data_IF_738186224160
#
_entry.id   IF_738186224160
#
_cell.length_a   1.000
_cell.length_b   1.000
_cell.length_c   1.000
_cell.angle_alpha   90.00
_cell.angle_beta   90.00
_cell.angle_gamma   90.00
#
_symmetry.space_group_name_H-M   'P 1'
#
loop_
_entity.id
_entity.type
_entity.pdbx_description
1 polymer ?
#
# COMPACT_ATOMS: atom_id res chain seq x y z
N UNK A 1 -2.13 12.29 -23.03
CA UNK A 1 -1.60 12.56 -21.75
C UNK A 1 -2.23 11.48 -20.77
N UNK A 2 -2.05 10.95 -20.21
CA UNK A 2 -2.49 10.00 -18.82
C UNK A 2 -2.59 11.33 -17.95
N UNK A 3 -3.64 11.03 -16.98
CA UNK A 3 -3.94 12.00 -15.99
C UNK A 3 -3.28 11.05 -14.87
N UNK A 4 -2.85 11.09 -13.09
CA UNK A 4 -2.36 10.32 -12.56
C UNK A 4 -4.07 10.12 -12.20
N UNK A 5 -5.20 10.20 -11.77
CA UNK A 5 -6.44 9.97 -11.70
C UNK A 5 -6.96 9.06 -12.21
N UNK A 6 -6.39 8.20 -12.72
CA UNK A 6 -6.67 6.58 -13.61
C UNK A 6 -5.61 5.53 -12.71
N UNK A 7 -4.75 6.02 -11.23
CA UNK A 7 -3.78 4.85 -10.83
C UNK A 7 -4.18 5.07 -9.60
N UNK A 8 -4.11 4.23 -8.47
CA UNK A 8 -4.18 4.13 -7.78
C UNK A 8 -2.18 3.53 -7.33
N UNK A 9 -1.47 4.25 -5.88
CA UNK A 9 -0.34 4.26 -5.61
C UNK A 9 -0.45 2.99 -3.97
N UNK A 10 0.13 2.61 -4.25
CA UNK A 10 0.24 1.23 -3.29
C UNK A 10 1.63 1.22 -2.13
N UNK A 11 1.75 1.47 -1.44
CA UNK A 11 2.85 1.77 -0.56
C UNK A 11 3.04 0.69 0.83
N UNK A 12 4.11 -0.17 0.47
CA UNK A 12 4.14 -1.34 1.67
C UNK A 12 5.56 -0.75 2.38
N UNK A 13 5.24 -0.58 3.60
CA UNK A 13 6.05 -0.61 4.26
C UNK A 13 6.16 -1.81 5.66
N UNK A 14 7.69 -2.11 5.46
CA UNK A 14 8.33 -3.64 5.76
C UNK A 14 10.09 -3.53 6.54
N UNK A 15 10.33 -4.43 6.55
CA UNK A 15 11.64 -4.91 7.32
C UNK A 15 12.20 -5.78 7.56
N UNK A 16 13.48 -6.11 7.13
CA UNK A 16 13.85 -7.73 6.95
C UNK A 16 14.11 -8.36 8.48
N UNK A 17 13.76 -7.71 9.31
CA UNK A 17 13.56 -8.29 10.73
C UNK A 17 12.62 -8.59 11.00
N UNK A 18 11.41 -8.52 10.18
CA UNK A 18 9.72 -8.26 10.91
C UNK A 18 9.27 -9.75 10.50
N UNK A 19 8.95 -10.80 11.33
CA UNK A 19 8.52 -11.85 11.20
C UNK A 19 6.98 -11.62 10.18
N UNK A 20 6.00 -10.97 10.69
CA UNK A 20 4.53 -11.18 9.93
C UNK A 20 5.27 -10.22 8.61
N UNK A 21 5.56 -9.64 8.11
CA UNK A 21 6.24 -9.16 7.06
C UNK A 21 7.03 -10.17 5.75
N UNK A 22 7.77 -10.88 6.34
CA UNK A 22 8.21 -12.27 6.11
C UNK A 22 7.00 -13.27 5.18
N UNK A 23 5.93 -13.29 5.96
CA UNK A 23 4.62 -14.25 6.22
C UNK A 23 3.97 -13.41 5.21
N UNK A 24 3.81 -12.82 4.74
CA UNK A 24 2.99 -12.09 3.92
C UNK A 24 3.41 -11.73 2.36
N UNK A 25 4.82 -11.88 2.54
CA UNK A 25 5.84 -11.93 1.65
C UNK A 25 5.24 -12.45 -0.24
N UNK A 26 5.25 -13.87 0.42
CA UNK A 26 5.07 -14.93 -1.06
C UNK A 26 3.51 -14.39 -1.67
N UNK A 27 2.32 -13.69 -1.04
CA UNK A 27 1.06 -13.38 -1.15
C UNK A 27 1.16 -12.05 -2.08
N UNK A 28 2.26 -11.16 -1.32
CA UNK A 28 2.63 -10.02 -2.18
C UNK A 28 3.08 -10.28 -3.36
N UNK A 29 4.16 -10.90 -3.65
CA UNK A 29 5.38 -11.14 -4.35
C UNK A 29 4.05 -11.59 -5.83
N UNK A 30 3.00 -12.55 -5.65
CA UNK A 30 2.01 -13.32 -5.94
C UNK A 30 1.25 -12.03 -6.61
N UNK A 31 0.76 -11.37 -5.84
CA UNK A 31 -0.48 -9.76 -5.53
C UNK A 31 0.14 -9.20 -7.06
N UNK A 32 1.97 -9.07 -7.47
CA UNK A 32 2.44 -8.07 -7.68
C UNK A 32 2.58 -8.48 -9.06
N UNK A 33 2.44 -9.86 -9.63
CA UNK A 33 2.89 -10.45 -10.59
C UNK A 33 1.27 -10.14 -11.28
N UNK A 34 0.38 -9.78 -10.71
CA UNK A 34 -0.85 -9.97 -11.57
C UNK A 34 -1.86 -8.53 -11.65
N UNK A 35 -1.07 -7.50 -10.73
CA UNK A 35 -2.02 -6.56 -10.69
C UNK A 35 -2.20 -5.56 -12.13
N UNK A 36 -3.03 -4.80 -11.94
CA UNK A 36 -3.17 -3.66 -13.64
C UNK A 36 -2.20 -2.88 -13.47
N UNK A 37 -1.91 -2.88 -14.92
CA UNK A 37 -0.98 -1.43 -14.99
C UNK A 37 -1.13 -0.02 -14.83
N UNK A 38 -2.36 0.00 -14.06
CA UNK A 38 -2.13 1.31 -13.49
C UNK A 38 -2.35 1.17 -11.89
N UNK A 39 -1.88 0.49 -11.13
CA UNK A 39 -1.70 0.10 -10.02
C UNK A 39 -0.05 0.71 -10.02
N UNK A 40 0.49 1.36 -8.62
CA UNK A 40 2.01 1.75 -8.97
C UNK A 40 2.60 1.58 -7.58
N UNK A 41 3.17 0.12 -7.52
CA UNK A 41 3.92 -0.11 -6.13
C UNK A 41 4.65 0.44 -5.91
N UNK A 42 4.54 0.68 -4.36
CA UNK A 42 5.94 1.32 -3.89
C UNK A 42 6.60 0.65 -2.48
N UNK A 43 7.89 0.01 -2.49
CA UNK A 43 8.52 -0.87 -1.26
C UNK A 43 9.06 0.09 -0.90
N UNK A 44 8.78 0.40 0.75
CA UNK A 44 9.31 1.11 1.62
C UNK A 44 10.03 0.04 2.49
N UNK A 45 11.73 0.10 2.97
CA UNK A 45 12.20 -0.66 4.05
C UNK A 45 12.23 0.59 5.14
N UNK A 46 11.84 -0.01 5.98
CA UNK A 46 11.63 1.06 7.01
C UNK A 46 13.18 1.56 7.73
N UNK A 47 14.00 0.90 7.57
CA UNK A 47 15.45 1.05 8.02
C UNK A 47 16.25 2.48 6.96
N UNK A 48 15.66 1.56 5.64
CA UNK A 48 16.48 3.17 4.66
C UNK A 48 15.79 3.96 4.40
N UNK A 49 14.40 4.20 4.65
CA UNK A 49 13.52 5.51 5.30
C UNK A 49 12.92 5.57 6.18
N UNK A 50 13.29 5.95 7.29
CA UNK A 50 13.55 6.21 8.99
C UNK A 50 12.59 7.49 9.01
N UNK A 51 13.14 8.83 7.96
CA UNK A 51 12.51 9.84 8.22
C UNK A 51 10.67 10.00 7.85
N UNK A 52 10.78 8.90 7.01
CA UNK A 52 9.03 8.77 6.61
C UNK A 52 8.60 8.17 7.26
N UNK A 53 8.98 7.09 7.68
CA UNK A 53 8.57 5.47 8.69
C UNK A 53 7.73 6.85 9.90
N UNK A 54 8.89 7.26 10.53
CA UNK A 54 8.65 8.23 11.67
C UNK A 54 7.27 9.37 11.58
N UNK A 55 7.61 10.19 10.43
CA UNK A 55 6.50 10.61 10.60
C UNK A 55 4.80 10.27 10.25
N UNK A 56 4.97 9.71 9.35
CA UNK A 56 3.42 8.43 9.30
C UNK A 56 3.32 7.78 10.40
N UNK A 57 4.01 7.28 11.29
CA UNK A 57 3.92 6.31 12.96
C UNK A 57 3.03 7.77 13.41
N UNK A 58 3.86 9.07 13.45
CA UNK A 58 3.65 9.88 14.26
C UNK A 58 2.06 10.52 14.18
N UNK A 59 1.63 10.12 12.83
CA UNK A 59 0.43 10.79 12.16
C UNK A 59 -0.88 9.75 12.35
N UNK A 60 -0.41 8.48 13.07
CA UNK A 60 -0.92 7.54 13.08
C UNK A 60 -1.64 6.83 11.63
N UNK A 61 -0.79 6.97 10.81
CA UNK A 61 -1.05 5.92 9.40
C UNK A 61 -0.07 5.37 9.21
N UNK A 62 0.85 4.69 9.93
CA UNK A 62 0.93 3.74 9.83
C UNK A 62 1.46 3.25 11.80
N UNK A 63 0.82 1.75 11.94
CA UNK A 63 0.80 1.51 13.36
C UNK A 63 1.97 0.56 13.61
N UNK A 64 2.69 0.38 12.72
CA UNK A 64 3.97 -0.46 12.71
C UNK A 64 4.22 -1.56 11.52
N UNK A 65 5.86 -2.88 11.25
CA UNK A 65 4.99 -3.24 10.16
C UNK A 65 4.79 -4.54 9.96
N UNK A 66 4.06 -4.95 9.09
CA UNK A 66 3.89 -4.70 8.03
C UNK A 66 2.78 -3.84 7.99
N UNK A 67 2.74 -2.84 7.28
CA UNK A 67 1.47 -1.64 6.79
C UNK A 67 1.50 -1.18 5.22
N UNK A 68 0.74 -1.70 4.77
CA UNK A 68 0.25 -1.19 3.43
C UNK A 68 -0.69 0.21 3.46
N UNK A 69 -0.10 0.84 2.32
CA UNK A 69 -1.38 1.87 2.21
C UNK A 69 -1.86 2.54 1.12
N UNK A 70 -2.88 2.35 0.48
CA UNK A 70 -3.13 2.81 -0.97
C UNK A 70 -4.28 4.38 -1.01
N UNK A 71 -3.73 5.12 -2.30
CA UNK A 71 -3.82 6.30 -2.34
C UNK A 71 -4.38 5.95 -3.94
N UNK A 72 -5.81 6.58 -3.69
CA UNK A 72 -6.63 6.73 -4.99
C UNK A 72 -6.31 8.12 -5.44
N UNK A 73 -5.78 7.88 -7.50
CA UNK A 73 -5.86 9.09 -7.70
C UNK A 73 -6.44 9.99 -8.20
N UNK A 74 -7.96 9.46 -7.82
CA UNK A 74 -9.01 10.57 -8.27
C UNK A 74 -9.81 10.77 -7.47
N UNK A 75 -9.06 11.03 -5.93
CA UNK A 75 -9.36 11.72 -4.53
C UNK A 75 -8.67 12.34 -4.56
N UNK A 76 -9.42 13.57 -4.60
CA UNK A 76 -8.74 15.02 -4.06
C UNK A 76 -7.80 15.10 -2.24
N UNK A 77 -7.43 15.40 -2.20
CA UNK A 77 -7.41 14.96 -0.54
C UNK A 77 -5.97 16.57 -0.12
N UNK A 78 -6.44 17.21 1.35
CA UNK A 78 -5.75 18.22 1.53
C UNK A 78 -4.41 17.69 2.35
N UNK A 79 -4.30 16.61 2.62
CA UNK A 79 -3.08 15.82 3.56
C UNK A 79 -2.86 14.65 2.96
N UNK A 80 -1.20 14.40 1.97
CA UNK A 80 -0.89 13.54 1.22
C UNK A 80 -0.92 12.18 2.03
N UNK A 81 -0.49 12.35 3.54
CA UNK A 81 -0.42 11.14 3.99
C UNK A 81 -1.39 10.21 4.63
N UNK A 82 -2.18 10.96 4.03
CA UNK A 82 -4.13 10.07 5.10
C UNK A 82 -4.46 9.45 3.49
N UNK A 83 -4.10 8.21 3.46
CA UNK A 83 -4.10 6.99 2.69
C UNK A 83 -5.95 7.16 2.51
N UNK A 84 -6.45 6.37 1.34
CA UNK A 84 -7.92 6.06 0.71
C UNK A 84 -7.84 4.66 1.89
N UNK A 85 -7.20 3.63 1.52
CA UNK A 85 -7.33 2.35 2.16
C UNK A 85 -6.40 2.03 3.20
N UNK A 86 -6.39 0.83 3.75
CA UNK A 86 -4.65 0.28 4.43
C UNK A 86 -4.89 -0.53 5.44
N UNK A 87 -3.83 -0.82 5.41
CA UNK A 87 -4.05 -2.90 5.97
C UNK A 87 -2.46 -2.68 7.32
N UNK A 88 -2.99 -3.35 8.20
CA UNK A 88 -1.70 -3.60 9.30
C UNK A 88 -1.60 -5.05 9.61
N UNK A 89 -0.38 -5.74 9.71
CA UNK A 89 -0.55 -7.02 10.34
C UNK A 89 0.12 -8.30 9.21
N UNK A 90 0.32 -8.95 9.69
CA UNK A 90 0.41 -10.35 8.89
C UNK A 90 -0.37 -10.97 8.77
N UNK A 91 -1.86 -10.70 8.83
CA UNK A 91 -2.81 -11.43 8.61
C UNK A 91 -3.50 -11.50 7.06
N UNK A 92 -3.31 -12.79 6.76
CA UNK A 92 -3.29 -13.23 5.09
C UNK A 92 -4.89 -12.83 4.71
N UNK A 93 -5.72 -12.93 5.81
CA UNK A 93 -6.92 -12.48 5.00
C UNK A 93 -6.99 -11.45 5.01
N UNK A 94 -6.95 -10.63 5.85
CA UNK A 94 -6.92 -9.01 5.78
C UNK A 94 -6.13 -8.56 4.43
N UNK A 95 -4.96 -8.98 4.52
CA UNK A 95 -4.20 -8.51 3.25
C UNK A 95 -4.67 -9.08 2.11
N UNK A 96 -5.50 -10.04 1.90
CA UNK A 96 -5.95 -10.27 0.56
C UNK A 96 -7.14 -9.40 0.10
N UNK A 97 -8.10 -9.17 1.49
CA UNK A 97 -9.11 -8.04 1.30
C UNK A 97 -8.77 -7.27 0.64
N UNK A 98 -8.21 -6.45 1.53
CA UNK A 98 -6.95 -5.32 0.93
C UNK A 98 -6.65 -5.28 -0.72
N UNK A 99 -5.82 -6.19 -1.21
CA UNK A 99 -5.60 -6.41 -2.67
C UNK A 99 -6.52 -6.49 -3.08
N UNK A 100 -7.72 -6.96 -2.81
CA UNK A 100 -8.94 -7.65 -3.71
C UNK A 100 -9.39 -6.03 -3.94
N UNK A 101 -9.45 -5.63 -2.57
CA UNK A 101 -10.19 -3.88 -2.87
C UNK A 101 -9.36 -2.95 -3.79
N UNK A 102 -7.92 -3.31 -3.84
CA UNK A 102 -7.21 -2.09 -5.10
C UNK A 102 -7.33 -2.60 -6.55
N UNK A 103 -7.72 -4.31 -6.80
CA UNK A 103 -7.69 -4.30 -7.94
C UNK A 103 -9.26 -4.19 -8.28
N UNK A 104 -9.66 -3.87 -7.11
CA UNK A 104 -11.64 -3.45 -7.96
C UNK A 104 -11.23 -2.17 -8.71
N UNK A 105 -10.71 -1.16 -7.12
CA UNK A 105 -10.53 0.24 -7.51
C UNK A 105 -10.43 0.46 -8.70
N UNK A 106 -8.85 -0.22 -8.72
CA UNK A 106 -8.21 0.10 -10.26
C UNK A 106 -9.16 -0.14 -11.59
N UNK A 107 -9.41 -1.61 -11.47
CA UNK A 107 -10.85 -1.57 -12.52
C UNK A 107 -11.90 -0.26 -12.74
N UNK A 108 -12.46 -0.04 -11.72
CA UNK A 108 -13.11 1.32 -11.84
C UNK A 108 -12.64 2.94 -12.30
N UNK A 109 -11.30 2.90 -12.24
CA UNK A 109 -10.32 4.12 -12.74
C UNK A 109 -10.19 4.07 -13.92
N UNK A 110 -10.37 2.73 -14.85
CA UNK A 110 -10.17 2.95 -16.52
C UNK A 110 -11.44 2.63 -16.98
N UNK A 111 -12.58 2.11 -16.49
CA UNK A 111 -13.93 2.12 -17.31
C UNK A 111 -13.77 3.54 -18.51
#
# INVERSE_FOLDING_TARGET
>A
QRSFRDRIIVVKFSAEWCGPCKKIKPLWNEWISIVSSNIVIVDIDIDESIDLYVQLKAKKMVKGVPTILAFYGDIMRDQWYIPDDSVSGGNEGDVKNFMNRCLIKAKTLIQ
#
